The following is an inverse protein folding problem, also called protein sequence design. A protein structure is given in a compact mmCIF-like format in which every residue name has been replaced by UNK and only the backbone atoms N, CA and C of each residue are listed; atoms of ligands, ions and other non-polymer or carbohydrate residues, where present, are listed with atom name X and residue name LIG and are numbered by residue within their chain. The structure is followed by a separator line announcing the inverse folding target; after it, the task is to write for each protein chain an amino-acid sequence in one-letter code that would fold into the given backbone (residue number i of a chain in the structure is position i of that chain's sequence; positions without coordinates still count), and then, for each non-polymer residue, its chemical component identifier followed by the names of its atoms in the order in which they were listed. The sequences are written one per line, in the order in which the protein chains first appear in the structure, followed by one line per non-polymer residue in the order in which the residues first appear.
data_IF_883488511010
#
_entry.id   IF_883488511010
#
_cell.length_a   1.000
_cell.length_b   1.000
_cell.length_c   1.000
_cell.angle_alpha   90.00
_cell.angle_beta   90.00
_cell.angle_gamma   90.00
#
_symmetry.space_group_name_H-M   'P 1'
#
loop_
_entity.id
_entity.type
_entity.pdbx_description
1 polymer ?
#
# COMPACT_ATOMS: atom_id res chain seq x y z
N UNK A 1 -47.58 -46.98 19.81
CA UNK A 1 -45.97 -47.42 19.62
C UNK A 1 -45.55 -46.51 18.80
N UNK A 2 -44.79 -45.52 19.49
CA UNK A 2 -44.44 -44.46 19.17
C UNK A 2 -42.93 -44.96 18.48
N UNK A 3 -42.29 -44.75 17.33
CA UNK A 3 -41.07 -44.54 16.76
C UNK A 3 -40.22 -43.91 17.00
N UNK A 4 -39.22 -44.30 18.12
CA UNK A 4 -37.62 -42.87 18.25
C UNK A 4 -37.36 -42.71 17.08
N UNK A 5 -37.64 -41.50 16.07
CA UNK A 5 -36.78 -40.99 15.20
C UNK A 5 -35.51 -40.21 15.87
N UNK A 6 -34.70 -41.61 16.10
CA UNK A 6 -33.04 -41.04 16.31
C UNK A 6 -32.15 -41.01 14.85
N UNK A 7 -31.60 -40.37 14.89
CA UNK A 7 -30.10 -40.16 13.71
C UNK A 7 -29.89 -41.31 13.61
N UNK A 8 -29.48 -41.85 12.38
CA UNK A 8 -28.54 -43.19 12.94
C UNK A 8 -27.21 -42.70 12.90
N UNK A 9 -26.33 -43.27 14.03
CA UNK A 9 -24.49 -42.38 14.30
C UNK A 9 -23.75 -42.13 13.05
N UNK A 10 -24.04 -42.88 11.70
CA UNK A 10 -23.47 -42.58 10.52
C UNK A 10 -23.80 -41.13 9.51
N UNK A 11 -25.58 -40.84 9.97
CA UNK A 11 -26.03 -39.82 9.68
C UNK A 11 -25.59 -38.66 10.58
N UNK A 12 -25.27 -38.85 12.01
CA UNK A 12 -25.07 -37.39 12.61
C UNK A 12 -23.59 -37.46 12.24
N UNK A 13 -22.60 -37.82 12.19
CA UNK A 13 -21.07 -38.00 10.99
C UNK A 13 -21.06 -36.80 10.26
N UNK A 14 -21.77 -37.43 9.34
CA UNK A 14 -21.98 -36.57 7.70
C UNK A 14 -22.84 -35.26 8.03
N UNK A 15 -23.39 -35.31 9.01
CA UNK A 15 -24.36 -34.02 9.38
C UNK A 15 -23.09 -33.33 10.10
N UNK A 16 -22.30 -33.62 10.94
CA UNK A 16 -20.95 -32.62 11.59
C UNK A 16 -20.16 -32.48 10.19
N UNK A 17 -19.54 -33.14 9.50
CA UNK A 17 -18.78 -33.18 8.50
C UNK A 17 -19.37 -32.01 7.32
N UNK A 18 -20.42 -32.10 6.76
CA UNK A 18 -21.15 -31.32 5.73
C UNK A 18 -21.23 -29.69 6.68
N UNK A 19 -21.60 -29.60 7.93
CA UNK A 19 -21.62 -28.36 8.69
C UNK A 19 -20.14 -27.63 8.41
N UNK A 20 -19.19 -28.23 8.68
CA UNK A 20 -17.74 -28.26 8.54
C UNK A 20 -17.29 -27.13 7.36
N UNK A 21 -17.56 -28.03 6.39
CA UNK A 21 -17.53 -27.75 4.95
C UNK A 21 -18.45 -26.32 5.25
N UNK A 22 -19.78 -26.29 5.41
CA UNK A 22 -20.43 -24.99 5.00
C UNK A 22 -19.75 -23.95 5.99
N UNK A 23 -19.28 -24.34 7.14
CA UNK A 23 -18.79 -23.21 7.99
C UNK A 23 -17.65 -22.56 6.87
N UNK A 24 -16.86 -23.77 6.57
CA UNK A 24 -15.61 -23.12 5.67
C UNK A 24 -15.87 -22.40 4.38
N UNK A 25 -16.81 -22.64 3.81
CA UNK A 25 -17.39 -21.85 2.52
C UNK A 25 -17.54 -20.82 2.87
N UNK A 26 -18.71 -20.47 3.99
CA UNK A 26 -19.56 -19.00 4.86
C UNK A 26 -18.15 -18.14 4.61
N UNK A 27 -16.75 -18.94 5.51
CA UNK A 27 -15.65 -18.49 5.53
C UNK A 27 -15.33 -17.70 4.46
N UNK A 28 -15.15 -18.22 3.65
CA UNK A 28 -14.06 -18.20 2.46
C UNK A 28 -14.90 -17.28 1.99
N UNK A 29 -16.16 -16.93 1.83
CA UNK A 29 -17.31 -15.99 0.86
C UNK A 29 -17.06 -14.67 1.52
N UNK A 30 -16.60 -14.67 2.99
CA UNK A 30 -16.75 -13.55 3.69
C UNK A 30 -15.85 -12.77 3.42
N UNK A 31 -14.75 -13.38 3.60
CA UNK A 31 -13.32 -12.90 3.00
C UNK A 31 -12.97 -12.77 1.96
N UNK A 32 -13.81 -13.27 0.78
CA UNK A 32 -13.86 -12.74 -0.50
C UNK A 32 -14.62 -11.31 -0.54
N UNK A 33 -15.91 -11.57 0.09
CA UNK A 33 -16.62 -10.21 0.20
C UNK A 33 -15.91 -8.70 0.79
N UNK A 34 -14.77 -9.40 2.08
CA UNK A 34 -14.47 -8.27 2.44
C UNK A 34 -13.39 -8.10 2.04
N UNK A 35 -12.53 -8.40 1.02
CA UNK A 35 -11.21 -8.26 -0.05
C UNK A 35 -12.10 -7.26 -1.10
N UNK A 36 -12.97 -8.17 -1.58
CA UNK A 36 -13.87 -7.12 -2.78
C UNK A 36 -14.26 -5.92 -2.56
N UNK A 37 -14.75 -5.69 -1.06
CA UNK A 37 -15.41 -4.51 -0.64
C UNK A 37 -13.70 -3.40 -0.01
N UNK A 38 -13.05 -4.20 0.21
CA UNK A 38 -12.04 -2.83 0.84
C UNK A 38 -12.14 -2.56 2.02
N UNK A 39 -12.70 -3.47 2.67
CA UNK A 39 -14.01 -3.11 4.22
C UNK A 39 -12.85 -2.82 5.36
N UNK A 40 -12.04 -1.59 4.96
CA UNK A 40 -12.21 -0.34 6.52
C UNK A 40 -13.81 0.35 6.21
N UNK A 41 -14.13 0.36 5.73
CA UNK A 41 -15.29 1.37 5.51
C UNK A 41 -16.93 1.06 5.89
N UNK A 42 -17.07 -0.34 6.13
CA UNK A 42 -18.27 -1.19 6.44
C UNK A 42 -19.05 -0.57 7.61
N UNK A 43 -18.36 0.07 8.76
CA UNK A 43 -18.75 1.03 9.97
C UNK A 43 -19.79 2.19 9.40
N UNK A 44 -19.00 2.94 8.47
CA UNK A 44 -19.81 3.93 7.90
C UNK A 44 -20.17 4.49 6.05
N UNK A 45 -20.13 3.25 5.58
CA UNK A 45 -21.41 3.07 4.10
C UNK A 45 -20.82 3.28 2.51
N UNK A 46 -21.41 2.95 2.15
CA UNK A 46 -21.18 2.81 0.38
C UNK A 46 -22.38 3.90 0.13
N UNK A 47 -22.58 4.95 1.28
CA UNK A 47 -23.49 5.80 0.44
C UNK A 47 -22.42 7.31 0.45
N UNK A 48 -23.10 7.39 -0.50
CA UNK A 48 -22.60 9.08 -0.91
C UNK A 48 -23.20 9.91 0.45
N UNK A 49 -22.56 9.65 1.57
CA UNK A 49 -22.89 10.60 2.62
C UNK A 49 -22.87 12.01 3.01
N UNK A 50 -24.06 12.37 3.56
CA UNK A 50 -23.78 14.03 3.75
C UNK A 50 -22.23 14.18 4.82
N UNK A 51 -21.67 13.30 5.64
CA UNK A 51 -20.70 12.66 6.22
C UNK A 51 -18.97 12.99 5.66
N UNK A 52 -19.13 11.80 4.22
CA UNK A 52 -18.22 12.28 3.35
C UNK A 52 -17.98 13.36 2.48
N UNK A 53 -19.17 13.86 2.32
CA UNK A 53 -19.39 15.52 1.23
C UNK A 53 -19.02 16.29 2.42
N UNK A 54 -19.06 16.54 3.85
CA UNK A 54 -18.90 17.35 4.64
C UNK A 54 -17.46 17.22 5.15
N UNK A 55 -16.94 16.09 4.83
CA UNK A 55 -15.28 16.07 5.53
C UNK A 55 -14.39 16.29 4.22
N UNK A 56 -15.13 15.80 2.77
CA UNK A 56 -14.61 16.50 1.81
C UNK A 56 -14.34 17.86 1.77
N UNK A 57 -15.49 18.43 2.05
CA UNK A 57 -15.49 19.89 2.08
C UNK A 57 -15.08 20.82 2.99
N UNK A 58 -14.82 20.29 4.14
CA UNK A 58 -13.88 20.34 5.14
C UNK A 58 -12.61 20.06 4.91
N UNK A 59 -11.76 19.65 4.24
CA UNK A 59 -10.92 19.23 3.65
C UNK A 59 -10.66 20.75 2.77
N UNK A 60 -11.79 20.66 1.99
CA UNK A 60 -11.33 21.54 0.45
C UNK A 60 -11.23 22.97 1.18
N UNK A 61 -12.07 23.49 2.85
CA UNK A 61 -12.43 24.78 2.88
C UNK A 61 -11.08 25.28 3.62
N UNK A 62 -9.96 24.02 4.51
CA UNK A 62 -9.13 24.18 4.96
C UNK A 62 -7.67 24.54 4.25
N UNK A 63 -7.73 23.56 3.00
CA UNK A 63 -6.98 24.20 1.81
C UNK A 63 -7.26 24.96 1.58
N UNK A 64 -8.26 26.03 0.70
CA UNK A 64 -8.81 26.72 -0.09
C UNK A 64 -8.01 28.13 1.07
N UNK A 65 -7.25 29.03 0.43
CA UNK A 65 -6.85 30.17 0.32
C UNK A 65 -7.11 31.07 0.15
N UNK A 66 -7.94 31.55 1.21
CA UNK A 66 -8.97 32.44 1.16
C UNK A 66 -8.56 34.05 0.70
N UNK A 67 -6.76 34.21 1.58
CA UNK A 67 -6.33 35.16 1.54
C UNK A 67 -4.88 34.95 1.29
N UNK A 68 -4.02 35.67 0.42
CA UNK A 68 -2.85 35.94 0.32
C UNK A 68 -2.51 37.27 0.28
N UNK A 69 -1.12 37.33 1.54
CA UNK A 69 -0.34 38.60 0.85
C UNK A 69 1.04 38.51 0.54
N UNK A 70 1.00 38.98 -0.79
CA UNK A 70 2.86 38.75 -1.32
C UNK A 70 3.79 39.68 -0.10
N UNK A 71 4.81 39.27 -1.26
CA UNK A 71 6.12 40.31 -0.36
C UNK A 71 6.00 41.81 -0.63
N UNK A 72 5.20 42.34 -1.33
CA UNK A 72 4.97 43.90 -1.10
C UNK A 72 3.94 44.20 -0.59
N UNK A 73 3.35 43.75 0.32
CA UNK A 73 2.52 43.90 1.49
C UNK A 73 0.79 44.02 0.94
N UNK A 74 0.60 42.96 -0.13
CA UNK A 74 -0.43 43.59 -1.23
C UNK A 74 -1.58 42.23 -0.89
N UNK A 75 -2.59 42.55 -0.21
CA UNK A 75 -3.00 41.94 0.21
C UNK A 75 -4.09 40.69 -1.01
N UNK A 76 -4.38 40.34 -1.68
CA UNK A 76 -4.58 39.30 -2.84
C UNK A 76 -6.03 38.73 -2.23
N UNK A 77 -7.50 38.55 -2.68
CA UNK A 77 -8.13 38.00 -2.43
C UNK A 77 -9.17 36.97 -3.33
N UNK A 78 -8.65 37.52 -4.22
CA UNK A 78 -9.34 36.42 -5.59
C UNK A 78 -8.46 35.52 -6.05
N UNK A 79 -9.08 34.58 -6.34
CA UNK A 79 -8.26 33.39 -6.98
C UNK A 79 -7.79 33.23 -7.86
N UNK A 80 -8.31 34.34 -9.05
CA UNK A 80 -7.21 34.16 -10.06
C UNK A 80 -5.67 34.71 -9.52
N UNK A 81 -5.58 36.21 -9.02
CA UNK A 81 -4.68 36.55 -8.48
C UNK A 81 -3.78 35.81 -7.26
N UNK A 82 -4.39 35.25 -6.92
CA UNK A 82 -3.66 33.95 -5.90
C UNK A 82 -3.00 33.02 -6.56
N UNK A 83 -3.30 32.43 -7.80
CA UNK A 83 -3.04 31.65 -8.42
C UNK A 83 -1.69 32.46 -9.18
N UNK A 84 -2.10 33.48 -9.63
CA UNK A 84 -0.98 34.01 -10.70
C UNK A 84 0.54 34.53 -9.71
N UNK A 85 0.14 34.75 -8.54
CA UNK A 85 1.19 35.27 -7.70
C UNK A 85 1.61 33.88 -7.13
N UNK A 86 1.29 32.89 -6.70
CA UNK A 86 1.65 31.04 -6.48
C UNK A 86 2.77 31.33 -7.03
N UNK A 87 2.30 31.08 -8.80
CA UNK A 87 3.03 30.54 -9.97
C UNK A 87 4.22 31.54 -10.12
N UNK A 88 4.40 32.89 -9.67
CA UNK A 88 5.72 33.48 -10.33
C UNK A 88 6.37 33.79 -8.70
N UNK A 89 5.45 32.99 -7.71
CA UNK A 89 6.48 33.00 -6.97
C UNK A 89 7.54 31.48 -6.95
N UNK A 90 6.62 30.39 -7.13
CA UNK A 90 7.21 29.14 -7.42
C UNK A 90 7.92 29.11 -8.77
N UNK A 91 7.67 30.15 -9.86
CA UNK A 91 8.70 30.13 -11.12
C UNK A 91 9.43 30.95 -10.94
N UNK A 92 9.80 32.27 -9.91
CA UNK A 92 11.04 32.60 -9.63
C UNK A 92 11.27 31.42 -8.40
N UNK A 93 11.29 31.30 -8.20
CA UNK A 93 12.06 29.95 -6.75
C UNK A 93 12.75 28.95 -7.19
N UNK A 94 12.10 28.38 -8.70
CA UNK A 94 12.50 27.33 -9.54
C UNK A 94 13.43 28.10 -10.85
N UNK A 95 13.35 29.32 -11.05
CA UNK A 95 14.21 30.20 -11.73
C UNK A 95 15.22 30.07 -11.82
N UNK A 96 16.08 29.76 -10.50
CA UNK A 96 17.09 30.25 -10.03
C UNK A 96 18.43 29.78 -11.24
N UNK A 97 19.28 30.19 -11.16
CA UNK A 97 20.41 30.18 -12.58
C UNK A 97 21.21 29.11 -11.63
N UNK A 98 21.14 27.90 -12.37
CA UNK A 98 21.50 27.04 -12.40
C UNK A 98 23.44 26.87 -11.73
N UNK A 99 23.88 28.21 -11.31
CA UNK A 99 25.22 28.25 -10.53
C UNK A 99 26.20 28.15 -9.75
N UNK A 100 25.01 27.46 -8.72
CA UNK A 100 25.72 26.57 -7.51
C UNK A 100 25.06 25.15 -7.65
N UNK A 101 25.80 24.21 -9.00
CA UNK A 101 25.82 22.79 -8.57
C UNK A 101 25.58 22.67 -7.50
N UNK A 102 24.83 21.44 -6.86
CA UNK A 102 24.50 21.41 -5.02
C UNK A 102 25.97 20.16 -5.01
N UNK A 103 27.01 20.88 -5.00
CA UNK A 103 28.30 20.65 -4.27
C UNK A 103 28.49 20.90 -3.23
N UNK A 104 28.29 19.79 -1.66
CA UNK A 104 28.06 19.86 -0.44
C UNK A 104 29.17 20.07 -0.17
N UNK A 105 30.22 20.87 -0.73
CA UNK A 105 31.91 21.40 -0.55
C UNK A 105 31.49 21.40 1.22
N UNK A 106 32.55 20.46 1.69
CA UNK A 106 33.04 20.32 3.30
C UNK A 106 32.32 19.31 3.77
N UNK A 107 31.48 18.46 3.24
CA UNK A 107 31.24 17.10 4.23
C UNK A 107 32.28 16.19 3.79
N UNK A 108 32.86 15.54 4.60
CA UNK A 108 33.32 14.31 5.05
C UNK A 108 32.70 13.34 4.55
N UNK A 109 32.22 13.14 3.25
CA UNK A 109 31.47 11.89 2.79
C UNK A 109 31.98 10.76 3.09
N UNK A 110 32.23 10.60 5.01
CA UNK A 110 32.61 9.44 5.18
C UNK A 110 32.22 7.86 4.37
N UNK A 111 33.10 7.72 3.74
CA UNK A 111 32.63 6.61 2.52
C UNK A 111 32.09 4.93 3.61
N UNK A 112 31.01 4.46 3.18
CA UNK A 112 30.79 3.86 3.66
C UNK A 112 31.86 2.45 3.67
N UNK A 113 32.48 1.84 4.93
CA UNK A 113 33.52 0.99 4.87
C UNK A 113 33.52 0.26 3.74
N UNK A 114 34.37 -0.52 3.47
CA UNK A 114 34.80 -1.47 2.43
C UNK A 114 33.92 -2.72 2.61
N UNK A 115 34.07 -3.06 3.76
CA UNK A 115 32.87 -4.03 4.48
C UNK A 115 31.34 -3.34 4.08
N UNK A 116 30.82 -2.82 4.44
CA UNK A 116 29.96 -1.94 4.32
C UNK A 116 29.17 -1.93 2.79
N UNK A 117 29.86 -1.67 1.89
CA UNK A 117 29.53 -1.53 0.55
C UNK A 117 29.66 -2.75 0.28
N UNK A 118 30.74 -3.50 0.66
CA UNK A 118 30.39 -5.24 0.10
C UNK A 118 29.74 -6.18 0.37
N UNK A 119 28.51 -5.17 1.89
CA UNK A 119 27.46 -6.00 2.27
C UNK A 119 26.61 -5.47 1.65
N UNK A 120 26.58 -4.02 1.16
CA UNK A 120 25.28 -3.92 0.06
C UNK A 120 25.24 -4.73 -1.42
N UNK A 121 26.54 -4.77 -1.61
CA UNK A 121 26.16 -5.47 -3.17
C UNK A 121 26.04 -7.04 -3.10
N UNK A 122 25.85 -7.23 -1.54
CA UNK A 122 25.64 -9.03 -1.71
C UNK A 122 24.52 -9.49 -2.16
N UNK A 123 24.18 -10.80 -2.82
CA UNK A 123 23.01 -11.64 -3.21
C UNK A 123 22.01 -11.05 -1.99
N UNK A 124 21.10 -11.00 -2.18
CA UNK A 124 19.64 -11.31 -1.10
C UNK A 124 19.43 -12.56 -0.82
N UNK A 125 19.55 -12.99 0.68
CA UNK A 125 19.12 -14.25 1.28
C UNK A 125 17.51 -14.35 1.08
N UNK A 126 17.66 -15.78 1.19
CA UNK A 126 15.68 -15.87 1.79
C UNK A 126 15.35 -15.25 2.60
N UNK A 127 16.16 -15.24 3.97
CA UNK A 127 15.52 -14.60 4.92
C UNK A 127 15.45 -13.17 4.94
N UNK A 128 16.49 -12.41 3.92
CA UNK A 128 15.88 -11.30 4.00
C UNK A 128 14.83 -10.63 3.64
N UNK A 129 14.71 -11.28 2.11
CA UNK A 129 13.15 -11.51 1.47
C UNK A 129 12.18 -11.92 1.83
N UNK A 130 12.23 -13.18 2.75
CA UNK A 130 10.93 -13.74 3.86
C UNK A 130 10.81 -12.37 4.55
N UNK A 131 11.92 -11.94 5.51
CA UNK A 131 11.70 -11.11 6.64
C UNK A 131 10.92 -9.32 5.98
N UNK A 132 11.35 -8.76 4.36
CA UNK A 132 10.31 -7.85 3.57
C UNK A 132 9.33 -8.61 3.54
N UNK A 133 8.59 -9.44 3.36
CA UNK A 133 7.29 -9.81 2.73
C UNK A 133 6.53 -9.73 3.95
N UNK A 134 7.23 -10.26 5.09
CA UNK A 134 6.46 -10.87 6.29
C UNK A 134 6.32 -9.31 7.26
N UNK A 135 6.81 -7.97 6.86
CA UNK A 135 6.98 -6.67 7.65
C UNK A 135 5.84 -5.82 6.58
N UNK A 136 5.49 -6.79 5.58
CA UNK A 136 4.50 -5.63 4.52
C UNK A 136 3.07 -6.23 5.34
N UNK A 137 1.92 -4.81 5.06
CA UNK A 137 0.85 -5.72 5.70
C UNK A 137 -0.01 -6.21 5.06
N UNK A 138 -0.91 -6.90 5.33
CA UNK A 138 -1.41 -7.79 4.73
C UNK A 138 -2.22 -7.39 3.67
N UNK A 139 -3.01 -6.02 4.30
CA UNK A 139 -4.19 -4.92 3.64
C UNK A 139 -3.67 -4.26 2.95
N UNK A 140 -1.70 -4.13 2.15
CA UNK A 140 -1.65 -2.71 1.40
C UNK A 140 -2.03 -3.12 -0.09
N UNK A 141 -2.75 -2.00 -0.84
CA UNK A 141 -3.34 -2.03 -2.05
C UNK A 141 -2.34 -3.50 -2.74
N UNK A 142 -4.31 -3.91 -4.13
CA UNK A 142 -3.22 -4.91 -4.41
C UNK A 142 -2.51 -4.43 -5.66
N UNK A 143 -1.48 -5.91 -6.22
CA UNK A 143 -0.63 -4.79 -7.30
C UNK A 143 -1.95 -5.05 -8.78
N UNK A 144 -1.64 -3.90 -9.73
CA UNK A 144 -2.32 -4.44 -11.29
C UNK A 144 -2.39 -5.53 -11.42
N UNK A 145 -2.26 -6.97 -10.89
CA UNK A 145 -2.46 -7.90 -10.75
C UNK A 145 -2.96 -8.50 -10.27
N UNK A 146 -3.92 -8.05 -9.09
CA UNK A 146 -4.82 -8.22 -8.78
C UNK A 146 -4.43 -9.09 -7.07
N UNK A 147 -3.04 -9.54 -7.00
CA UNK A 147 -2.66 -10.25 -5.71
C UNK A 147 -2.43 -8.95 -4.85
N UNK A 148 -2.72 -9.53 -3.64
CA UNK A 148 -2.46 -8.96 -2.06
C UNK A 148 -1.53 -9.29 -1.64
N UNK A 149 -0.67 -8.63 -0.39
CA UNK A 149 0.46 -9.23 0.06
C UNK A 149 0.47 -10.47 0.91
N UNK A 150 -1.09 -11.13 1.28
CA UNK A 150 -1.55 -11.60 2.13
C UNK A 150 -1.14 -13.03 1.15
N UNK A 151 -1.34 -13.20 -0.13
CA UNK A 151 -0.92 -14.26 -0.92
C UNK A 151 0.35 -14.76 -0.85
N UNK A 152 1.63 -13.99 -0.92
CA UNK A 152 3.00 -14.19 -0.70
C UNK A 152 3.26 -14.26 0.42
N UNK A 153 2.56 -14.10 1.50
CA UNK A 153 2.14 -14.78 2.89
C UNK A 153 2.08 -15.28 2.99
N UNK A 154 0.81 -15.98 2.88
CA UNK A 154 -0.04 -17.43 3.49
C UNK A 154 0.72 -18.55 2.44
N UNK A 155 1.10 -18.28 0.78
CA UNK A 155 2.02 -19.02 0.04
C UNK A 155 3.40 -19.09 -0.37
N UNK A 156 4.10 -18.36 1.30
CA UNK A 156 5.60 -18.29 1.08
C UNK A 156 6.05 -19.58 1.10
N UNK A 157 5.51 -20.98 1.39
CA UNK A 157 6.41 -22.51 1.12
C UNK A 157 6.16 -22.88 -0.06
N UNK A 158 5.31 -22.42 -0.90
CA UNK A 158 4.83 -22.80 -2.48
C UNK A 158 6.18 -21.61 -3.72
N UNK A 159 5.88 -20.65 -3.28
CA UNK A 159 6.29 -19.39 -4.02
C UNK A 159 7.78 -18.58 -3.53
N UNK A 160 8.69 -19.06 -2.74
CA UNK A 160 9.95 -18.58 -1.92
C UNK A 160 10.89 -19.12 -3.24
N UNK A 161 11.06 -20.23 -3.93
CA UNK A 161 12.06 -20.75 -4.31
C UNK A 161 12.06 -19.81 -5.83
N UNK A 162 10.79 -19.51 -6.18
CA UNK A 162 10.86 -18.48 -7.54
C UNK A 162 11.31 -17.36 -7.17
N UNK A 163 10.61 -16.53 -5.62
CA UNK A 163 11.12 -15.63 -5.57
C UNK A 163 12.44 -15.69 -5.40
N UNK A 164 12.65 -16.31 -4.51
CA UNK A 164 14.81 -16.11 -4.40
C UNK A 164 15.36 -16.16 -5.80
N UNK A 165 14.78 -17.41 -7.01
CA UNK A 165 15.39 -16.96 -8.51
C UNK A 165 15.37 -15.60 -8.97
N UNK A 166 14.30 -14.72 -8.92
CA UNK A 166 13.67 -13.83 -9.51
C UNK A 166 15.05 -12.78 -8.89
N UNK A 167 14.74 -12.51 -7.63
CA UNK A 167 15.60 -11.89 -6.80
C UNK A 167 17.76 -11.85 -6.87
N UNK A 168 17.78 -13.14 -7.36
CA UNK A 168 19.17 -14.02 -7.73
C UNK A 168 19.56 -13.21 -9.02
N UNK A 169 18.07 -13.16 -10.01
CA UNK A 169 18.30 -12.70 -11.70
C UNK A 169 18.54 -11.10 -11.77
N UNK A 170 17.62 -10.78 -10.96
CA UNK A 170 17.54 -9.57 -10.51
C UNK A 170 19.41 -8.64 -9.81
N UNK A 171 19.36 -9.30 -9.27
CA UNK A 171 21.23 -9.04 -8.93
C UNK A 171 22.22 -9.14 -9.74
N UNK A 172 21.78 -9.97 -10.48
CA UNK A 172 23.38 -10.16 -12.02
C UNK A 172 22.99 -9.25 -12.89
N UNK A 173 21.48 -9.10 -13.28
CA UNK A 173 21.08 -8.31 -14.65
C UNK A 173 20.70 -6.63 -14.44
N UNK A 174 19.97 -6.58 -13.44
CA UNK A 174 19.55 -5.14 -13.21
C UNK A 174 17.88 -4.91 -13.56
N UNK A 175 17.54 -6.48 -14.36
CA UNK A 175 16.29 -6.28 -15.00
C UNK A 175 15.24 -6.92 -14.19
N UNK A 176 14.44 -6.84 -13.67
CA UNK A 176 12.56 -7.09 -13.63
C UNK A 176 11.97 -7.32 -14.42
N UNK A 177 11.75 -8.99 -14.77
CA UNK A 177 11.16 -8.92 -16.47
C UNK A 177 11.55 -8.83 -17.68
N UNK A 178 12.17 -9.82 -18.19
CA UNK A 178 12.28 -10.34 -19.81
C UNK A 178 11.27 -11.05 -20.18
N UNK A 179 10.52 -9.46 -20.91
CA UNK A 179 9.08 -9.72 -21.76
C UNK A 179 9.90 -10.86 -23.31
#
# INVERSE_FOLDING_TARGET
MEQEGGLSPELLVQRALRKGELEELILREEIHWTQKARVKWVKEGDCNSNFFHKVANGRRNRKYIKVLENERGLVLNNSESIKEEILRYFEKLYASPFEESWRVEGLDWSLISGESASRLESPFTEEEISKAIFQLDKDKAQGSDGFTIAVFQDCWDVIKEDLVRVFAEFHRSGIINQH
#
